data_IF_348482540123
#
_entry.id   IF_348482540123
#
_cell.length_a   1.000
_cell.length_b   1.000
_cell.length_c   1.000
_cell.angle_alpha   90.00
_cell.angle_beta   90.00
_cell.angle_gamma   90.00
#
_symmetry.space_group_name_H-M   'P 1'
#
loop_
_entity.id
_entity.type
_entity.pdbx_description
1 polymer ?
#
# COMPACT_ATOMS: atom_id res chain seq x y z
N UNK A 1 14.15 -11.53 -18.02
CA UNK A 1 13.49 -13.01 -18.06
C UNK A 1 13.05 -13.13 -16.45
N UNK A 2 12.10 -13.18 -15.85
CA UNK A 2 11.67 -13.75 -14.04
C UNK A 2 12.23 -15.17 -14.26
N UNK A 3 13.30 -15.84 -13.27
CA UNK A 3 13.83 -16.60 -13.42
C UNK A 3 12.74 -17.25 -12.09
N UNK A 4 11.79 -18.02 -12.53
CA UNK A 4 11.01 -18.69 -11.71
C UNK A 4 11.80 -19.23 -10.30
N UNK A 5 11.14 -19.03 -9.49
CA UNK A 5 11.81 -19.54 -7.82
C UNK A 5 11.06 -21.10 -7.68
N UNK A 6 12.26 -21.97 -7.29
CA UNK A 6 12.05 -23.25 -6.54
C UNK A 6 9.94 -23.69 -6.07
N UNK A 7 9.83 -22.54 -5.53
CA UNK A 7 8.58 -23.05 -5.04
C UNK A 7 7.52 -22.58 -6.16
N UNK A 8 7.42 -21.32 -6.91
CA UNK A 8 6.64 -21.00 -8.26
C UNK A 8 6.92 -22.57 -8.66
N UNK A 9 7.82 -23.10 -8.94
CA UNK A 9 7.82 -24.53 -10.40
C UNK A 9 6.92 -25.21 -9.32
N UNK A 10 7.24 -25.70 -8.40
CA UNK A 10 6.94 -26.62 -7.62
C UNK A 10 4.97 -26.23 -7.44
N UNK A 11 5.15 -25.39 -7.67
CA UNK A 11 2.95 -24.52 -7.44
C UNK A 11 2.19 -24.95 -9.01
N UNK A 12 3.10 -24.60 -10.02
CA UNK A 12 2.92 -24.78 -11.28
C UNK A 12 3.02 -26.31 -11.72
N UNK A 13 3.56 -27.14 -11.39
CA UNK A 13 4.15 -28.66 -11.40
C UNK A 13 2.53 -29.20 -10.44
N UNK A 14 2.57 -28.72 -9.57
CA UNK A 14 1.07 -29.19 -8.68
C UNK A 14 -0.19 -28.80 -9.50
N UNK A 15 -0.12 -27.53 -10.00
CA UNK A 15 -1.89 -27.44 -10.57
C UNK A 15 -1.75 -28.37 -11.79
N UNK A 16 -0.87 -27.93 -12.64
CA UNK A 16 -0.98 -29.13 -13.67
C UNK A 16 -0.36 -30.35 -13.61
N UNK A 17 -0.08 -30.92 -12.92
CA UNK A 17 -0.67 -32.66 -12.22
C UNK A 17 -1.90 -32.52 -11.22
N UNK A 18 -2.90 -32.05 -11.60
CA UNK A 18 -4.57 -31.93 -10.74
C UNK A 18 -3.91 -32.36 -9.22
N UNK A 19 -2.92 -32.32 -8.68
CA UNK A 19 -3.16 -32.72 -7.18
C UNK A 19 -3.60 -32.15 -6.27
N UNK A 20 -3.83 -30.72 -6.78
CA UNK A 20 -4.58 -29.27 -5.87
C UNK A 20 -6.20 -29.52 -5.86
N UNK A 21 -6.38 -30.27 -4.77
CA UNK A 21 -8.10 -30.17 -4.59
C UNK A 21 -8.30 -28.60 -3.87
N UNK A 22 -9.46 -27.90 -4.76
CA UNK A 22 -9.83 -26.86 -4.15
C UNK A 22 -10.57 -27.14 -2.81
N UNK A 23 -10.50 -26.41 -1.74
CA UNK A 23 -10.72 -26.51 -0.53
C UNK A 23 -12.09 -25.80 -0.54
N UNK A 24 -12.38 -24.78 -1.32
CA UNK A 24 -13.44 -23.69 -1.61
C UNK A 24 -14.76 -24.52 -2.68
N UNK A 25 -15.91 -24.86 -1.82
CA UNK A 25 -16.89 -25.47 -2.20
C UNK A 25 -17.20 -24.27 -3.46
N UNK A 26 -17.62 -24.92 -4.24
CA UNK A 26 -18.40 -24.02 -5.69
C UNK A 26 -19.50 -23.11 -5.23
N UNK A 27 -20.09 -22.70 -3.87
CA UNK A 27 -20.56 -22.16 -3.13
C UNK A 27 -20.22 -21.02 -2.91
N UNK A 28 -18.88 -20.95 -2.37
CA UNK A 28 -18.20 -19.93 -1.11
C UNK A 28 -17.62 -19.13 -2.70
N UNK A 29 -16.54 -20.40 -3.64
CA UNK A 29 -16.07 -19.06 -4.89
C UNK A 29 -17.56 -18.25 -5.69
N UNK A 30 -18.71 -19.14 -5.71
CA UNK A 30 -19.66 -18.39 -5.96
C UNK A 30 -20.20 -17.10 -5.21
N UNK A 31 -20.25 -17.12 -4.13
CA UNK A 31 -20.30 -16.12 -3.13
C UNK A 31 -19.31 -14.63 -3.41
N UNK A 32 -18.11 -15.40 -3.49
CA UNK A 32 -16.93 -14.63 -3.16
C UNK A 32 -16.53 -13.82 -4.80
N UNK A 33 -16.80 -14.56 -5.59
CA UNK A 33 -17.14 -14.03 -7.11
C UNK A 33 -18.77 -12.70 -7.55
N UNK A 34 -19.52 -13.18 -6.48
CA UNK A 34 -21.11 -12.24 -6.33
C UNK A 34 -20.44 -11.62 -5.78
N UNK A 35 -19.77 -11.10 -4.37
CA UNK A 35 -19.56 -10.15 -3.76
C UNK A 35 -18.26 -9.29 -4.45
N UNK A 36 -17.27 -9.70 -4.90
CA UNK A 36 -16.39 -8.85 -5.80
C UNK A 36 -17.34 -8.21 -6.95
N UNK A 37 -18.34 -8.73 -7.55
CA UNK A 37 -18.95 -8.20 -8.80
C UNK A 37 -20.17 -7.03 -8.40
N UNK A 38 -20.62 -7.31 -7.07
CA UNK A 38 -21.82 -6.40 -6.71
C UNK A 38 -21.09 -5.23 -5.84
N UNK A 39 -19.68 -5.57 -5.18
CA UNK A 39 -18.73 -3.99 -5.08
C UNK A 39 -18.28 -3.71 -6.36
N UNK A 40 -17.81 -4.20 -7.64
CA UNK A 40 -16.85 -3.69 -8.12
C UNK A 40 -18.16 -2.85 -9.73
N UNK A 41 -18.94 -2.53 -8.95
CA UNK A 41 -19.80 -1.78 -9.84
C UNK A 41 -19.67 -0.11 -9.80
N UNK A 42 -18.80 0.40 -10.44
CA UNK A 42 -18.44 1.72 -9.95
C UNK A 42 -19.73 2.48 -11.20
N UNK A 43 -21.08 3.05 -10.04
CA UNK A 43 -21.67 3.74 -10.71
C UNK A 43 -21.99 5.04 -11.02
N UNK A 44 -20.98 5.68 -10.04
CA UNK A 44 -20.58 7.24 -9.90
C UNK A 44 -18.90 7.80 -10.28
N UNK A 45 -19.35 8.97 -11.04
CA UNK A 45 -17.70 9.76 -11.46
C UNK A 45 -17.40 10.56 -10.51
N UNK A 46 -16.09 10.64 -10.40
CA UNK A 46 -15.57 11.88 -9.76
C UNK A 46 -14.46 12.46 -10.43
N UNK A 47 -14.27 13.71 -10.37
CA UNK A 47 -12.83 14.17 -11.17
C UNK A 47 -11.74 14.79 -9.63
N UNK A 48 -10.76 14.51 -10.12
CA UNK A 48 -9.86 14.66 -8.44
C UNK A 48 -8.07 15.62 -9.74
N UNK A 49 -8.10 16.82 -9.03
CA UNK A 49 -6.98 17.18 -9.00
C UNK A 49 -5.43 16.42 -8.40
N UNK A 50 -4.64 16.32 -8.90
CA UNK A 50 -3.33 15.90 -8.28
C UNK A 50 -2.21 16.88 -8.51
N UNK A 51 -1.05 16.87 -8.18
CA UNK A 51 -0.33 17.40 -8.58
C UNK A 51 0.47 16.62 -9.32
N UNK A 52 1.63 16.72 -10.48
CA UNK A 52 2.27 15.96 -11.37
C UNK A 52 3.48 15.55 -10.66
N UNK A 53 4.09 14.98 -9.31
CA UNK A 53 4.83 14.50 -8.93
C UNK A 53 3.99 13.28 -7.91
N UNK A 54 2.66 13.71 -7.63
CA UNK A 54 1.77 12.41 -7.13
C UNK A 54 1.43 11.50 -7.82
N UNK A 55 0.79 11.93 -9.36
CA UNK A 55 0.37 11.11 -10.14
C UNK A 55 1.68 10.09 -10.63
N UNK A 56 2.91 10.65 -10.58
CA UNK A 56 4.07 9.61 -11.27
C UNK A 56 4.29 8.71 -10.17
N UNK A 57 4.39 9.49 -9.22
CA UNK A 57 4.63 8.01 -7.27
C UNK A 57 2.97 7.14 -7.52
N UNK A 58 2.18 7.55 -7.55
CA UNK A 58 0.94 6.69 -8.00
C UNK A 58 1.04 5.22 -9.31
N UNK A 59 1.75 6.09 -10.22
CA UNK A 59 1.72 5.35 -11.60
C UNK A 59 2.99 4.49 -11.02
N UNK A 60 3.98 4.39 -10.62
CA UNK A 60 5.06 3.65 -10.05
C UNK A 60 4.60 2.74 -9.15
N UNK A 61 4.13 3.17 -8.06
CA UNK A 61 3.15 2.55 -7.31
C UNK A 61 2.65 1.12 -7.75
N UNK A 62 1.31 1.53 -9.10
CA UNK A 62 0.56 0.71 -9.61
C UNK A 62 1.23 -0.23 -10.31
N UNK A 63 2.13 0.23 -10.78
CA UNK A 63 3.20 -0.75 -11.65
C UNK A 63 3.87 -1.76 -11.01
N UNK A 64 4.14 -1.49 -9.81
CA UNK A 64 4.66 -2.44 -8.79
C UNK A 64 3.68 -3.54 -8.30
N UNK A 65 2.39 -2.80 -8.45
CA UNK A 65 1.23 -3.93 -7.93
C UNK A 65 0.69 -4.64 -9.09
N UNK A 66 0.78 -4.05 -10.41
CA UNK A 66 0.65 -4.75 -11.27
C UNK A 66 -1.38 -4.30 -12.23
N UNK A 67 -0.92 -3.68 -11.53
CA UNK A 67 -2.46 -2.98 -11.11
C UNK A 67 -2.49 -1.88 -12.25
N UNK A 68 -3.49 -0.94 -13.18
CA UNK A 68 -3.52 0.23 -13.86
C UNK A 68 -3.84 1.17 -12.24
N UNK A 69 -3.10 2.02 -12.66
CA UNK A 69 -2.79 3.30 -11.36
C UNK A 69 -4.45 3.72 -11.11
N UNK A 70 -5.25 3.94 -12.27
CA UNK A 70 -7.00 4.39 -11.86
C UNK A 70 -7.41 3.35 -10.77
N UNK A 71 -7.46 1.61 -10.99
CA UNK A 71 -7.27 0.87 -10.04
C UNK A 71 -6.42 1.35 -8.77
N UNK A 72 -5.54 1.15 -8.81
CA UNK A 72 -4.81 1.64 -7.25
C UNK A 72 -5.49 2.57 -6.67
N UNK A 73 -5.90 3.63 -7.15
CA UNK A 73 -6.64 5.12 -6.51
C UNK A 73 -8.10 4.53 -6.18
N UNK A 74 -8.59 4.11 -7.03
CA UNK A 74 -10.20 3.24 -6.53
C UNK A 74 -9.61 2.52 -5.50
N UNK A 75 -8.84 1.92 -5.27
CA UNK A 75 -8.31 0.56 -3.82
C UNK A 75 -8.34 1.45 -2.65
N UNK A 76 -7.73 2.53 -3.12
CA UNK A 76 -7.07 2.98 -1.85
C UNK A 76 -8.41 3.75 -0.90
N UNK A 77 -9.75 4.67 -1.99
CA UNK A 77 -10.28 5.00 -1.48
C UNK A 77 -11.33 4.07 -1.06
N UNK A 78 -11.53 3.38 -1.01
CA UNK A 78 -12.15 2.34 -0.93
C UNK A 78 -11.55 1.63 0.48
N UNK A 79 -10.42 1.35 0.35
CA UNK A 79 -10.01 0.59 1.87
C UNK A 79 -9.74 2.19 3.13
N UNK A 80 -9.43 2.92 2.83
CA UNK A 80 -9.79 4.32 3.21
C UNK A 80 -11.34 4.00 4.11
N UNK A 81 -12.44 3.99 3.19
CA UNK A 81 -13.70 4.24 3.70
C UNK A 81 -14.33 2.55 4.54
N UNK A 82 -13.30 2.13 4.27
CA UNK A 82 -14.00 0.64 4.89
C UNK A 82 -12.65 0.44 6.00
N UNK A 83 -11.75 1.69 6.57
CA UNK A 83 -10.80 1.62 7.91
C UNK A 83 -9.81 0.77 7.39
N UNK A 84 -9.91 -0.26 6.26
CA UNK A 84 -8.63 -0.53 6.38
C UNK A 84 -7.37 -0.08 5.77
N UNK A 85 -7.13 1.12 5.77
CA UNK A 85 -6.36 2.03 5.31
C UNK A 85 -6.17 3.11 6.67
N UNK A 86 -5.39 3.40 7.27
CA UNK A 86 -5.00 4.50 8.24
C UNK A 86 -3.78 4.77 7.98
N UNK A 87 -3.81 6.96 7.91
CA UNK A 87 -3.08 7.39 7.85
C UNK A 87 -2.23 7.25 9.20
N UNK A 88 -0.80 6.93 8.77
CA UNK A 88 0.34 6.73 10.17
C UNK A 88 0.37 8.23 10.40
N UNK A 89 0.35 8.78 11.35
CA UNK A 89 0.85 9.45 12.74
C UNK A 89 1.94 9.78 12.16
N UNK A 90 2.47 11.31 12.64
CA UNK A 90 3.45 11.92 12.46
C UNK A 90 4.48 11.33 13.29
N UNK A 91 5.54 10.31 12.86
CA UNK A 91 6.69 9.89 13.77
C UNK A 91 7.08 10.70 14.63
N UNK A 92 6.86 11.41 15.67
CA UNK A 92 7.35 12.62 16.38
C UNK A 92 9.33 11.89 16.04
N UNK A 93 9.85 12.63 15.53
CA UNK A 93 11.91 12.70 15.61
C UNK A 93 12.27 11.97 16.35
N UNK A 94 13.18 11.10 16.63
CA UNK A 94 13.60 10.80 18.08
C UNK A 94 14.40 11.58 18.62
N UNK A 95 14.04 11.86 19.93
CA UNK A 95 14.63 13.54 20.63
C UNK A 95 15.84 12.87 20.98
N UNK A 96 16.63 13.44 19.89
CA UNK A 96 18.38 13.54 20.42
C UNK A 96 18.27 14.45 22.21
N UNK A 97 18.94 13.83 22.89
CA UNK A 97 18.94 14.46 24.45
C UNK A 97 19.66 15.54 24.65
N UNK A 98 19.00 16.86 24.68
CA UNK A 98 19.53 17.83 24.62
C UNK A 98 20.83 18.10 25.38
N UNK A 99 21.79 18.72 24.83
CA UNK A 99 23.08 19.02 25.99
C UNK A 99 22.94 20.22 26.57
N UNK A 100 22.91 20.10 28.09
CA UNK A 100 23.14 21.20 28.62
C UNK A 100 24.21 22.38 28.22
N UNK A 101 23.55 23.40 27.83
CA UNK A 101 24.29 24.76 27.58
C UNK A 101 24.98 25.17 28.53
N UNK A 102 26.31 25.19 29.14
CA UNK A 102 26.34 25.82 30.74
C UNK A 102 26.62 27.52 29.99
N UNK A 103 25.93 28.05 30.93
CA UNK A 103 25.89 29.53 30.57
C UNK A 103 27.11 30.37 30.87
N UNK A 104 27.46 31.31 29.73
CA UNK A 104 28.19 32.39 29.27
C UNK A 104 28.57 33.40 31.06
N UNK A 105 29.64 33.40 30.91
CA UNK A 105 30.35 34.61 31.77
C UNK A 105 31.25 35.16 30.72
N UNK A 106 30.84 36.74 30.51
CA UNK A 106 31.57 37.37 30.02
C UNK A 106 32.00 38.40 31.21
N UNK A 107 34.00 38.26 31.60
CA UNK A 107 34.28 39.09 32.28
C UNK A 107 34.79 40.59 31.58
N UNK A 108 33.58 41.68 32.41
CA UNK A 108 33.78 42.69 31.83
C UNK A 108 35.80 43.38 32.31
N UNK A 109 36.07 43.87 30.90
CA UNK A 109 37.42 44.69 31.19
C UNK A 109 36.62 46.04 31.44
N UNK A 110 38.00 46.49 32.37
CA UNK A 110 37.85 48.24 32.40
C UNK A 110 38.99 48.46 33.37
N UNK A 111 39.90 49.27 33.09
CA UNK A 111 41.10 49.80 33.68
C UNK A 111 42.38 48.86 33.54
#
# INVERSE_FOLDING_TARGET
MKRTDPFELELVEAYESGKLKSIATRRELDRLRAAARATATKDRRVNIRLSSGDLQDIQVKALEEGVPYQTLIASVLHKYVTGRFQERGPVAPPTAPKAKATRRGTARKNA
#
